data_IF_742591647661
#
_entry.id   IF_742591647661
#
_cell.length_a   1.000
_cell.length_b   1.000
_cell.length_c   1.000
_cell.angle_alpha   90.00
_cell.angle_beta   90.00
_cell.angle_gamma   90.00
#
_symmetry.space_group_name_H-M   'P 1'
#
loop_
_entity.id
_entity.type
_entity.pdbx_description
1 polymer ?
#
# COMPACT_ATOMS: atom_id res chain seq x y z
N UNK A 1 -20.97 11.12 8.01
CA UNK A 1 -21.37 9.59 7.63
C UNK A 1 -21.13 9.22 8.99
N UNK A 2 -20.24 9.13 9.71
CA UNK A 2 -19.81 8.64 11.51
C UNK A 2 -20.80 8.99 12.08
N UNK A 3 -21.28 10.16 12.30
CA UNK A 3 -22.18 10.67 13.86
C UNK A 3 -23.24 10.55 13.15
N UNK A 4 -23.64 10.19 12.09
CA UNK A 4 -25.49 9.18 11.93
C UNK A 4 -25.16 7.94 12.48
N UNK A 5 -24.18 7.35 11.71
CA UNK A 5 -24.21 5.98 12.16
C UNK A 5 -23.78 5.63 13.81
N UNK A 6 -22.95 6.56 14.50
CA UNK A 6 -22.80 6.35 15.79
C UNK A 6 -24.35 6.79 16.51
N UNK A 7 -25.08 8.15 15.94
CA UNK A 7 -26.54 8.09 16.53
C UNK A 7 -27.62 6.74 16.41
N UNK A 8 -27.44 6.32 15.35
CA UNK A 8 -28.15 4.65 15.08
C UNK A 8 -27.75 3.68 16.18
N UNK A 9 -26.77 3.49 16.69
CA UNK A 9 -26.22 2.56 17.32
C UNK A 9 -26.66 2.83 19.21
N UNK A 10 -27.53 1.28 19.26
CA UNK A 10 -28.01 1.22 20.64
C UNK A 10 -27.41 1.55 21.90
N UNK A 11 -27.93 2.21 22.67
CA UNK A 11 -26.64 2.46 24.00
C UNK A 11 -25.91 1.58 24.99
N UNK A 12 -26.80 -0.26 24.55
CA UNK A 12 -26.49 -1.21 24.65
C UNK A 12 -25.01 -1.59 24.38
N UNK A 13 -24.75 -1.02 22.76
CA UNK A 13 -23.52 -1.68 22.24
C UNK A 13 -22.17 -0.99 22.64
N UNK A 14 -21.70 -1.63 22.96
CA UNK A 14 -20.24 -1.00 23.14
C UNK A 14 -19.70 -0.67 22.08
N UNK A 15 -18.89 0.67 21.75
CA UNK A 15 -18.16 0.97 20.89
C UNK A 15 -16.72 0.95 21.29
N UNK A 16 -16.19 1.15 20.30
CA UNK A 16 -14.32 1.51 20.39
C UNK A 16 -14.28 2.16 19.07
N UNK A 17 -13.22 2.91 19.33
CA UNK A 17 -12.29 3.97 18.34
C UNK A 17 -11.18 3.61 18.94
N UNK A 18 -10.34 3.80 16.90
CA UNK A 18 -9.15 3.82 16.88
C UNK A 18 -8.82 4.96 16.32
N UNK A 19 -7.53 5.98 16.80
CA UNK A 19 -7.00 6.58 15.83
C UNK A 19 -5.21 6.87 15.84
N UNK A 20 -5.03 7.31 14.69
CA UNK A 20 -3.49 7.57 14.81
C UNK A 20 -2.87 9.17 14.60
N UNK A 21 -3.80 9.80 15.23
CA UNK A 21 -4.32 11.49 15.62
C UNK A 21 -4.20 11.85 17.08
N UNK A 22 -3.42 12.57 17.93
CA UNK A 22 -3.22 13.39 18.87
C UNK A 22 -4.46 13.91 19.21
N UNK A 23 -5.32 14.09 18.67
CA UNK A 23 -6.29 14.98 18.70
C UNK A 23 -7.23 14.37 18.31
N UNK A 24 -8.61 13.67 19.35
CA UNK A 24 -9.66 12.64 19.32
C UNK A 24 -10.86 12.95 20.15
N UNK A 25 -11.76 13.80 19.36
CA UNK A 25 -12.87 14.19 20.08
C UNK A 25 -13.96 12.83 20.17
N UNK A 26 -13.78 12.25 21.35
CA UNK A 26 -14.15 10.82 21.34
C UNK A 26 -15.87 10.87 21.54
N UNK A 27 -16.67 10.04 20.95
CA UNK A 27 -18.19 9.68 20.98
C UNK A 27 -18.08 8.18 21.51
N UNK A 28 -16.92 7.29 21.47
CA UNK A 28 -16.94 5.84 21.76
C UNK A 28 -16.50 5.54 22.90
N UNK A 29 -16.79 4.37 23.81
CA UNK A 29 -17.06 3.83 24.90
C UNK A 29 -15.02 3.75 25.39
N UNK A 30 -14.87 2.93 24.41
CA UNK A 30 -13.26 2.75 24.56
C UNK A 30 -12.80 3.32 23.23
N UNK A 31 -11.48 3.47 23.44
CA UNK A 31 -10.45 4.21 22.59
C UNK A 31 -9.20 4.13 22.62
N UNK A 32 -8.56 2.98 21.35
CA UNK A 32 -7.26 2.74 21.03
C UNK A 32 -6.22 3.96 20.54
N UNK A 33 -5.28 4.65 20.75
CA UNK A 33 -4.40 5.55 19.86
C UNK A 33 -3.13 4.84 19.68
N UNK A 34 -2.71 5.74 18.43
CA UNK A 34 -1.26 5.50 18.22
C UNK A 34 -0.47 6.50 18.13
N UNK A 35 0.36 7.02 18.85
CA UNK A 35 1.45 7.64 19.32
C UNK A 35 2.75 7.55 18.68
N UNK A 36 3.78 8.68 18.66
CA UNK A 36 5.09 8.67 17.77
C UNK A 36 5.53 7.45 16.99
N UNK A 37 4.54 7.52 16.22
CA UNK A 37 4.85 7.01 15.15
C UNK A 37 6.37 7.04 13.91
N UNK A 38 6.93 6.07 13.93
CA UNK A 38 8.46 5.98 13.59
C UNK A 38 8.63 5.34 12.81
N UNK A 39 8.73 5.65 11.50
CA UNK A 39 8.98 4.43 10.49
C UNK A 39 10.61 3.77 10.22
N UNK A 40 10.76 3.07 10.07
CA UNK A 40 12.41 2.36 10.04
C UNK A 40 12.21 1.34 8.80
N UNK A 41 13.38 0.96 8.56
CA UNK A 41 13.88 -0.18 7.40
C UNK A 41 13.42 -1.40 7.96
N UNK A 42 13.33 -1.80 9.17
CA UNK A 42 12.60 -2.25 9.68
C UNK A 42 11.29 -3.01 10.03
N UNK A 43 10.75 -1.71 9.86
CA UNK A 43 9.05 -1.59 10.27
C UNK A 43 8.32 -0.40 10.61
N UNK A 44 7.43 -0.29 11.21
CA UNK A 44 6.89 0.76 12.06
C UNK A 44 6.90 0.70 13.55
N UNK A 45 7.35 1.26 14.37
CA UNK A 45 7.28 1.75 15.50
C UNK A 45 6.53 2.61 16.07
N UNK A 46 5.44 2.49 17.57
CA UNK A 46 5.01 3.69 17.79
C UNK A 46 4.22 3.15 19.11
N UNK A 47 3.94 4.10 20.41
CA UNK A 47 3.38 3.70 21.18
C UNK A 47 1.70 3.22 21.03
N UNK A 48 1.40 2.50 21.69
CA UNK A 48 -0.33 2.04 21.44
C UNK A 48 -0.64 2.30 22.90
N UNK A 49 -1.77 3.41 23.00
CA UNK A 49 -2.13 4.09 24.22
C UNK A 49 -3.80 3.50 24.51
N UNK A 50 -3.54 2.64 25.53
CA UNK A 50 -4.98 2.45 25.81
C UNK A 50 -5.81 2.67 27.41
N UNK A 51 -6.71 3.65 27.78
CA UNK A 51 -6.63 4.05 29.13
C UNK A 51 -5.60 4.82 29.55
N UNK A 52 -5.02 4.36 30.66
CA UNK A 52 -3.80 4.88 31.50
C UNK A 52 -2.68 3.81 31.15
N UNK A 53 -2.52 3.04 30.13
CA UNK A 53 -1.74 1.73 29.68
C UNK A 53 -1.17 2.55 28.82
N UNK A 54 0.22 2.66 28.42
CA UNK A 54 1.03 2.78 27.27
C UNK A 54 2.36 1.54 26.92
N UNK A 55 2.18 1.19 25.75
CA UNK A 55 3.08 -0.36 25.39
C UNK A 55 3.57 0.59 24.13
N UNK A 56 4.90 0.68 23.86
CA UNK A 56 6.15 1.01 22.66
C UNK A 56 5.74 -0.33 21.80
N UNK A 57 5.48 -0.55 20.49
CA UNK A 57 5.48 -1.46 19.93
C UNK A 57 6.60 -1.45 18.38
N UNK A 58 6.74 -2.53 17.86
CA UNK A 58 7.48 -2.34 16.65
C UNK A 58 6.76 -4.06 15.49
N UNK A 59 6.47 -3.24 14.72
CA UNK A 59 5.55 -3.97 13.74
C UNK A 59 6.27 -4.36 12.93
N UNK A 60 6.81 -5.21 12.39
CA UNK A 60 7.58 -5.33 10.64
C UNK A 60 6.76 -5.34 9.38
N UNK A 61 6.09 -4.41 9.72
CA UNK A 61 4.68 -4.01 8.78
C UNK A 61 5.30 -2.61 8.00
N UNK A 62 5.21 -2.25 6.75
CA UNK A 62 5.26 -0.94 6.46
C UNK A 62 3.95 -0.29 5.84
N UNK A 63 3.73 0.92 5.20
CA UNK A 63 2.50 1.53 5.62
C UNK A 63 1.87 2.07 6.63
N UNK A 64 1.65 3.48 6.90
CA UNK A 64 1.12 4.35 7.94
C UNK A 64 -0.34 3.76 8.27
N UNK A 65 -1.10 2.87 7.38
CA UNK A 65 -2.29 2.36 7.46
C UNK A 65 -2.48 1.23 8.14
N UNK A 66 -0.87 0.35 8.03
CA UNK A 66 -1.11 -0.79 8.90
C UNK A 66 -1.01 -0.46 10.25
N UNK A 67 -0.15 0.87 10.34
CA UNK A 67 -0.66 1.05 12.39
C UNK A 67 -2.55 0.77 12.03
N UNK A 68 -3.05 1.65 11.61
CA UNK A 68 -4.48 1.66 11.36
C UNK A 68 -5.11 0.48 11.09
N UNK A 69 -4.71 -0.71 10.76
CA UNK A 69 -5.07 -1.73 10.37
C UNK A 69 -4.64 -2.85 12.23
N UNK A 70 -3.44 -2.61 12.45
CA UNK A 70 -3.17 -2.50 13.72
C UNK A 70 -3.84 -2.32 14.88
N UNK A 71 -4.34 -1.49 14.67
CA UNK A 71 -5.50 -0.63 15.93
C UNK A 71 -6.31 -1.38 16.46
N UNK A 72 -7.07 -1.67 14.79
CA UNK A 72 -8.27 -2.70 14.74
C UNK A 72 -8.23 -3.99 15.01
N UNK A 73 -6.80 -4.73 14.97
CA UNK A 73 -7.08 -5.90 15.10
C UNK A 73 -6.74 -6.05 16.55
N UNK A 74 -6.27 -4.79 17.53
CA UNK A 74 -5.85 -4.78 18.65
C UNK A 74 -6.90 -4.35 19.37
N UNK A 75 -7.99 -3.56 18.88
CA UNK A 75 -9.00 -3.41 19.89
C UNK A 75 -9.99 -4.67 19.77
N UNK A 76 -10.24 -5.49 18.97
CA UNK A 76 -10.84 -6.45 18.77
C UNK A 76 -10.53 -7.69 19.83
N UNK A 77 -8.73 -7.38 19.68
CA UNK A 77 -8.49 -8.59 21.08
C UNK A 77 -8.36 -7.86 22.16
N UNK A 78 -8.28 -6.98 22.33
CA UNK A 78 -8.85 -5.81 23.82
C UNK A 78 -10.12 -5.97 24.60
N UNK A 79 -10.79 -6.32 23.40
CA UNK A 79 -12.74 -6.76 23.57
C UNK A 79 -12.85 -7.72 23.47
N UNK A 80 -12.09 -9.72 23.54
CA UNK A 80 -12.38 -10.34 23.90
C UNK A 80 -11.34 -10.74 25.26
N UNK A 81 -10.85 -9.46 25.94
CA UNK A 81 -10.38 -9.71 27.11
C UNK A 81 -8.66 -9.77 27.24
N UNK A 82 -8.18 -9.94 25.74
CA UNK A 82 -6.63 -10.06 25.82
C UNK A 82 -6.30 -8.96 26.64
N UNK A 83 -5.05 -8.95 27.26
CA UNK A 83 -4.12 -7.71 27.72
C UNK A 83 -3.52 -7.49 26.97
N UNK A 84 -3.04 -5.48 26.97
CA UNK A 84 -2.80 -4.79 25.84
C UNK A 84 -1.39 -5.51 26.12
N UNK A 85 -0.74 -5.92 26.91
CA UNK A 85 0.72 -6.62 27.38
C UNK A 85 1.01 -7.80 26.12
N UNK A 86 0.08 -8.69 26.10
CA UNK A 86 -0.22 -9.70 25.45
C UNK A 86 -0.22 -9.79 24.27
N UNK A 87 -1.52 -8.68 23.59
CA UNK A 87 -1.53 -8.40 22.56
C UNK A 87 -0.62 -7.88 21.59
N UNK A 88 0.35 -7.10 22.14
CA UNK A 88 1.28 -6.03 21.57
C UNK A 88 2.79 -7.17 21.19
N UNK A 89 2.66 -8.31 22.40
CA UNK A 89 3.88 -8.49 22.09
C UNK A 89 3.77 -9.72 20.89
N UNK A 90 2.36 -10.01 20.60
CA UNK A 90 2.29 -10.87 19.41
C UNK A 90 2.28 -10.18 17.96
N UNK A 91 2.17 -8.55 18.61
CA UNK A 91 1.85 -7.79 16.83
C UNK A 91 3.39 -7.82 16.79
N UNK A 92 4.72 -7.84 17.22
CA UNK A 92 6.11 -7.51 17.13
C UNK A 92 6.37 -9.23 16.65
N UNK A 93 5.60 -10.21 16.12
CA UNK A 93 5.99 -12.06 15.59
C UNK A 93 4.96 -11.84 14.63
N UNK A 94 4.48 -10.44 13.81
CA UNK A 94 3.41 -10.53 12.35
C UNK A 94 4.12 -10.68 11.33
N UNK A 95 3.52 -11.31 10.38
CA UNK A 95 4.71 -11.47 9.18
C UNK A 95 3.74 -10.49 7.99
N UNK A 96 4.80 -10.11 7.51
CA UNK A 96 4.04 -9.18 6.53
C UNK A 96 3.07 -10.33 5.26
N UNK A 97 1.66 -9.65 5.04
CA UNK A 97 0.82 -10.55 3.90
C UNK A 97 1.73 -10.13 2.52
N UNK A 98 1.65 -11.16 1.68
CA UNK A 98 2.28 -11.63 0.38
C UNK A 98 1.47 -9.99 -0.42
N UNK A 99 2.06 -9.52 -1.56
CA UNK A 99 1.47 -8.13 -1.99
C UNK A 99 0.96 -7.32 -1.50
N UNK A 100 0.72 -7.13 0.10
CA UNK A 100 0.86 -5.66 0.58
C UNK A 100 2.29 -5.20 1.44
N UNK A 101 2.18 -4.31 0.89
CA UNK A 101 3.65 -3.41 0.92
C UNK A 101 4.78 -4.29 1.26
N UNK A 102 4.85 -5.45 0.64
CA UNK A 102 5.55 -6.52 0.34
C UNK A 102 7.13 -6.05 -0.10
N UNK A 103 7.78 -6.19 0.95
CA UNK A 103 9.63 -5.24 0.28
C UNK A 103 10.49 -6.50 0.16
N UNK A 104 11.03 -6.04 -1.24
CA UNK A 104 12.13 -6.66 -1.38
C UNK A 104 13.59 -5.19 -1.64
N UNK A 105 14.91 -5.78 -2.29
CA UNK A 105 16.29 -5.21 -2.37
C UNK A 105 15.87 -4.41 -1.02
N UNK A 106 16.72 -3.21 -1.45
CA UNK A 106 16.89 -2.02 -0.58
C UNK A 106 18.87 -1.93 0.04
N UNK A 107 18.97 -1.30 0.69
CA UNK A 107 20.63 -1.50 1.09
C UNK A 107 21.17 -0.76 -0.06
N UNK A 108 21.94 -1.41 -0.87
CA UNK A 108 23.10 -1.33 -2.00
C UNK A 108 21.92 -1.24 -3.01
N UNK A 109 20.55 -1.73 -3.24
CA UNK A 109 19.39 -1.93 -4.31
C UNK A 109 18.56 -1.03 -4.27
N UNK A 110 18.19 -0.37 -5.09
CA UNK A 110 16.71 0.10 -4.83
C UNK A 110 15.51 -0.65 -4.36
N UNK A 111 15.17 0.24 -2.90
CA UNK A 111 13.69 -0.55 -2.61
C UNK A 111 12.54 -0.78 -3.28
N UNK A 112 12.15 -1.92 -3.50
CA UNK A 112 10.98 -2.70 -3.94
C UNK A 112 9.84 -2.62 -3.29
N UNK A 113 8.31 -2.18 -3.07
CA UNK A 113 7.47 -2.42 -2.91
C UNK A 113 6.18 -3.02 -3.87
N UNK A 114 6.18 -4.69 -3.65
CA UNK A 114 5.06 -4.90 -4.19
C UNK A 114 3.35 -5.25 -3.48
N UNK A 115 2.84 -4.16 -3.96
CA UNK A 115 1.33 -4.40 -3.27
C UNK A 115 -0.12 -4.50 -4.01
N UNK A 116 -1.02 -4.59 -3.40
CA UNK A 116 -2.34 -4.64 -4.31
C UNK A 116 -3.48 -3.78 -4.60
N UNK A 117 -2.57 -2.41 -4.54
CA UNK A 117 -3.74 -1.29 -4.76
C UNK A 117 -3.72 -1.15 -5.72
N UNK A 118 -5.17 -0.61 -6.12
CA UNK A 118 -6.12 -0.90 -7.25
C UNK A 118 -6.98 0.24 -7.27
N UNK A 119 -6.95 0.74 -6.59
CA UNK A 119 -8.18 2.20 -6.31
C UNK A 119 -7.33 3.30 -5.52
N UNK A 120 -7.91 4.29 -6.77
CA UNK A 120 -7.40 5.74 -5.96
C UNK A 120 -6.48 6.06 -4.55
N UNK A 121 -7.53 5.79 -3.64
CA UNK A 121 -7.43 6.15 -2.64
C UNK A 121 -6.21 4.90 -1.66
N UNK A 122 -6.28 3.84 -1.84
CA UNK A 122 -5.32 2.60 -2.02
C UNK A 122 -3.59 2.73 -2.22
N UNK A 123 -4.04 3.69 -3.66
CA UNK A 123 -3.18 4.00 -4.21
C UNK A 123 -2.19 5.09 -3.84
N UNK A 124 -3.15 6.11 -3.15
CA UNK A 124 -2.29 7.60 -2.56
C UNK A 124 -1.74 7.19 -1.73
N UNK A 125 -2.65 6.21 -0.52
CA UNK A 125 -1.67 5.98 1.01
C UNK A 125 -0.66 5.09 0.39
N UNK A 126 -0.57 4.10 -0.22
CA UNK A 126 0.94 3.18 -0.49
C UNK A 126 2.07 4.40 -1.11
N UNK A 127 1.70 5.18 -1.88
CA UNK A 127 2.88 6.01 -2.17
C UNK A 127 3.38 7.07 -1.31
N UNK A 128 2.02 7.93 -0.89
CA UNK A 128 2.57 8.45 0.13
C UNK A 128 3.58 7.94 1.29
N UNK A 129 2.78 6.62 1.89
CA UNK A 129 4.11 5.82 2.83
C UNK A 129 5.43 5.91 1.90
N UNK A 130 5.41 5.11 0.86
CA UNK A 130 6.66 5.04 0.10
C UNK A 130 7.53 6.07 0.30
N UNK A 131 7.01 7.33 0.05
CA UNK A 131 8.01 8.39 0.26
C UNK A 131 8.29 8.28 1.33
N UNK A 132 7.81 7.92 2.35
CA UNK A 132 8.49 8.43 3.58
C UNK A 132 9.83 7.58 3.61
N UNK A 133 9.76 5.91 3.42
CA UNK A 133 11.01 5.55 3.31
C UNK A 133 12.24 5.30 2.09
N UNK A 134 11.85 7.06 0.64
CA UNK A 134 12.17 6.78 -0.08
C UNK A 134 13.07 8.28 -0.22
N UNK A 135 14.43 7.81 -0.02
CA UNK A 135 15.75 8.62 0.24
C UNK A 135 16.00 9.58 -0.99
N UNK A 136 15.66 9.28 -2.09
CA UNK A 136 15.74 9.95 -3.77
C UNK A 136 14.68 9.74 -4.59
N UNK A 137 14.35 9.05 -5.82
CA UNK A 137 13.34 9.43 -6.40
C UNK A 137 12.37 7.90 -5.83
N UNK A 138 11.08 8.59 -6.13
CA UNK A 138 9.78 7.26 -6.10
C UNK A 138 9.59 7.22 -7.31
N UNK A 139 9.73 5.73 -7.54
CA UNK A 139 9.08 5.26 -9.19
C UNK A 139 7.66 4.73 -8.55
N UNK A 140 6.79 4.62 -9.45
CA UNK A 140 5.14 3.80 -9.61
C UNK A 140 5.60 3.06 -11.22
N UNK A 141 4.76 1.86 -11.22
CA UNK A 141 4.88 1.09 -12.12
C UNK A 141 3.47 -0.13 -11.66
N UNK A 142 2.63 0.75 -12.41
CA UNK A 142 0.89 0.69 -12.15
C UNK A 142 0.21 0.46 -13.70
N UNK A 143 -0.75 -0.32 -13.58
CA UNK A 143 -1.66 -0.54 -14.44
C UNK A 143 -3.63 -0.30 -13.90
N UNK A 144 -4.47 -0.59 -14.81
CA UNK A 144 -5.75 -0.61 -14.15
C UNK A 144 -6.60 -1.88 -15.51
N UNK A 145 -7.25 -2.56 -14.38
CA UNK A 145 -7.90 -3.90 -15.43
C UNK A 145 -9.36 -3.21 -16.29
N UNK A 146 -9.23 -3.79 -17.34
CA UNK A 146 -10.06 -3.88 -18.05
C UNK A 146 -11.64 -4.73 -17.89
N UNK A 147 -12.52 -3.97 -18.52
CA UNK A 147 -13.92 -4.05 -18.62
C UNK A 147 -14.37 -4.10 -17.06
N UNK A 148 -14.05 -3.48 -16.57
CA UNK A 148 -14.57 -2.67 -14.80
C UNK A 148 -14.18 -1.12 -14.70
N UNK A 149 -14.92 -0.84 -13.37
CA UNK A 149 -14.63 0.20 -12.92
C UNK A 149 -13.89 1.49 -13.41
N UNK A 150 -14.10 1.96 -14.81
CA UNK A 150 -13.66 3.04 -15.34
C UNK A 150 -13.04 4.33 -14.58
N UNK A 151 -13.77 4.63 -14.25
CA UNK A 151 -14.09 6.24 -13.40
C UNK A 151 -12.49 6.12 -12.65
N UNK A 152 -12.37 5.03 -12.15
CA UNK A 152 -10.90 5.58 -11.10
C UNK A 152 -9.37 5.98 -12.26
N UNK A 153 -9.67 5.51 -13.26
CA UNK A 153 -8.70 5.15 -13.98
C UNK A 153 -7.88 6.67 -14.11
N UNK A 154 -8.01 7.97 -14.53
CA UNK A 154 -7.74 9.03 -14.38
C UNK A 154 -7.25 9.41 -12.72
N UNK A 155 -8.15 8.91 -12.06
CA UNK A 155 -8.13 9.37 -10.31
C UNK A 155 -6.33 8.60 -9.89
N UNK A 156 -6.57 7.66 -10.22
CA UNK A 156 -5.32 6.79 -10.14
C UNK A 156 -3.98 7.57 -10.84
N UNK A 157 -4.25 7.88 -12.35
CA UNK A 157 -2.69 8.85 -13.02
C UNK A 157 -2.82 9.98 -12.38
N UNK A 158 -3.38 11.43 -11.53
CA UNK A 158 -3.64 11.85 -11.27
C UNK A 158 -3.04 11.57 -9.86
N UNK A 159 -3.15 10.90 -8.89
CA UNK A 159 -2.54 10.21 -7.87
C UNK A 159 -0.86 10.07 -7.92
N UNK A 160 -1.07 9.06 -8.60
CA UNK A 160 0.54 8.75 -9.34
C UNK A 160 1.33 9.59 -9.66
N UNK A 161 1.00 10.56 -10.41
CA UNK A 161 1.85 11.84 -11.00
C UNK A 161 1.80 12.25 -9.64
N UNK A 162 0.93 12.48 -8.58
CA UNK A 162 1.15 13.57 -7.70
C UNK A 162 2.48 13.38 -6.77
N UNK A 163 2.44 12.06 -6.52
CA UNK A 163 3.67 11.65 -5.39
C UNK A 163 5.07 11.07 -6.16
N UNK A 164 5.02 10.19 -7.56
CA UNK A 164 5.76 9.34 -8.04
C UNK A 164 6.87 10.76 -9.29
N UNK A 165 8.18 10.91 -8.76
CA UNK A 165 9.01 11.00 -9.51
C UNK A 165 9.07 10.68 -11.07
N UNK A 166 8.78 9.61 -11.08
CA UNK A 166 8.91 8.16 -12.60
C UNK A 166 7.69 7.77 -12.63
N UNK A 167 6.83 7.42 -13.29
CA UNK A 167 5.77 6.49 -13.63
C UNK A 167 5.74 5.88 -14.74
N UNK A 168 5.72 4.30 -14.56
CA UNK A 168 5.54 3.89 -15.56
C UNK A 168 4.15 2.88 -15.80
N UNK A 169 3.41 3.59 -17.01
CA UNK A 169 2.09 2.75 -17.08
C UNK A 169 2.30 1.66 -18.02
N UNK A 170 1.63 0.48 -16.93
CA UNK A 170 1.99 -1.08 -17.99
C UNK A 170 0.02 -1.15 -18.57
N UNK A 171 0.05 -3.16 -18.50
CA UNK A 171 -0.95 -3.61 -18.24
C UNK A 171 -1.18 -4.00 -17.11
N UNK A 172 -2.01 -4.13 -16.52
CA UNK A 172 -2.56 -5.13 -15.40
C UNK A 172 -3.10 -5.93 -15.86
N UNK A 173 -4.47 -6.43 -15.50
CA UNK A 173 -5.34 -7.25 -16.44
C UNK A 173 -6.42 -6.89 -17.55
N UNK A 174 -6.17 -6.16 -18.22
CA UNK A 174 -6.88 -5.36 -20.04
C UNK A 174 -8.11 -6.55 -20.11
N UNK A 175 -8.05 -7.71 -19.94
CA UNK A 175 -9.09 -8.56 -20.20
C UNK A 175 -9.44 -8.71 -21.88
N UNK A 176 -10.85 -8.23 -21.95
CA UNK A 176 -11.33 -8.06 -23.41
C UNK A 176 -11.06 -6.62 -23.68
N UNK A 177 -10.94 -5.87 -22.74
CA UNK A 177 -10.29 -4.36 -23.28
C UNK A 177 -9.18 -3.96 -24.25
N UNK A 178 -8.88 -2.94 -24.89
CA UNK A 178 -7.89 -2.81 -25.16
C UNK A 178 -7.29 -2.24 -24.65
N UNK A 179 -6.00 -2.39 -24.42
CA UNK A 179 -4.44 -1.85 -23.20
C UNK A 179 -4.41 -0.28 -23.38
N UNK A 180 -4.17 0.10 -25.08
CA UNK A 180 -4.26 1.14 -25.08
C UNK A 180 -5.49 2.14 -24.80
N UNK A 181 -6.61 1.47 -24.31
CA UNK A 181 -7.66 3.01 -24.31
C UNK A 181 -7.31 2.81 -22.87
N UNK A 182 -7.13 1.66 -21.88
CA UNK A 182 -6.75 1.85 -20.14
C UNK A 182 -5.97 2.79 -19.51
N UNK A 183 -4.70 2.72 -20.83
CA UNK A 183 -3.38 3.53 -20.89
C UNK A 183 -4.25 5.05 -20.78
N UNK A 184 -4.70 4.99 -22.13
CA UNK A 184 -4.87 6.39 -22.45
C UNK A 184 -6.10 7.05 -21.06
N UNK A 185 -6.88 6.26 -20.74
CA UNK A 185 -7.82 6.72 -19.67
C UNK A 185 -7.23 6.92 -18.32
N UNK A 186 -6.07 6.16 -18.09
CA UNK A 186 -4.94 6.95 -16.76
C UNK A 186 -4.34 7.71 -17.23
N UNK A 187 -3.39 8.08 -18.48
CA UNK A 187 -3.17 9.47 -18.66
C UNK A 187 -4.18 10.65 -18.56
N UNK A 188 -4.93 10.40 -19.26
CA UNK A 188 -5.91 11.72 -18.86
C UNK A 188 -6.38 12.37 -18.01
N UNK A 189 -6.22 11.91 -16.75
CA UNK A 189 -5.88 12.17 -14.80
C UNK A 189 -4.61 12.99 -14.80
N UNK A 190 -3.64 12.89 -15.94
CA UNK A 190 -2.31 13.50 -15.11
C UNK A 190 -1.97 14.92 -16.76
N UNK A 191 -1.46 15.34 -15.68
CA UNK A 191 -1.46 17.36 -16.13
C UNK A 191 -0.06 17.51 -16.78
N UNK A 192 1.31 16.83 -16.54
CA UNK A 192 3.05 16.51 -17.02
C UNK A 192 2.94 15.02 -17.53
N UNK A 193 2.74 14.75 -18.72
CA UNK A 193 3.65 13.64 -19.29
C UNK A 193 4.84 13.36 -19.42
N UNK A 194 5.76 14.28 -19.47
CA UNK A 194 7.00 14.46 -20.00
C UNK A 194 8.10 13.14 -19.05
N UNK A 195 7.01 12.77 -17.69
CA UNK A 195 7.97 11.92 -16.66
C UNK A 195 6.95 10.61 -16.60
N UNK A 196 6.12 10.18 -17.66
CA UNK A 196 5.56 9.00 -17.19
C UNK A 196 6.15 8.68 -19.29
N UNK A 197 6.52 7.35 -18.76
CA UNK A 197 6.56 5.88 -19.32
C UNK A 197 5.49 5.21 -20.20
N UNK A 198 5.11 4.80 -21.12
CA UNK A 198 4.13 3.58 -21.14
C UNK A 198 5.17 2.67 -22.23
N UNK A 199 4.89 1.26 -21.62
CA UNK A 199 4.80 0.12 -21.63
C UNK A 199 4.25 -1.09 -21.38
N UNK A 200 3.43 -1.59 -22.12
CA UNK A 200 2.30 -2.04 -21.83
C UNK A 200 2.54 -4.12 -21.71
N UNK A 201 3.83 -4.43 -22.13
CA UNK A 201 4.23 -5.39 -20.80
C UNK A 201 4.86 -5.37 -19.70
N UNK A 202 3.90 -6.07 -18.67
CA UNK A 202 4.06 -5.70 -17.56
C UNK A 202 5.43 -6.03 -16.55
N UNK A 203 5.60 -7.46 -17.06
CA UNK A 203 7.00 -7.70 -16.76
C UNK A 203 8.55 -6.70 -17.36
N UNK A 204 8.22 -6.56 -18.39
CA UNK A 204 8.95 -5.41 -19.01
C UNK A 204 9.47 -4.16 -18.41
N UNK A 205 8.10 -3.47 -18.12
CA UNK A 205 8.04 -2.22 -17.28
C UNK A 205 8.28 -2.13 -15.66
N UNK A 206 8.20 -3.57 -14.88
CA UNK A 206 8.87 -3.99 -13.64
C UNK A 206 10.74 -3.88 -13.93
N UNK A 207 10.74 -4.80 -14.95
CA UNK A 207 12.74 -4.54 -15.04
C UNK A 207 12.93 -3.43 -15.27
N UNK A 208 12.09 -2.11 -16.19
CA UNK A 208 12.49 -1.47 -16.85
C UNK A 208 12.59 -0.11 -15.87
N UNK A 209 11.64 -0.45 -14.61
CA UNK A 209 12.32 0.26 -13.67
C UNK A 209 12.88 0.11 -12.53
N UNK A 210 13.19 -1.29 -12.21
CA UNK A 210 14.36 -1.71 -11.00
C UNK A 210 15.90 -1.78 -12.15
N UNK A 211 15.98 -1.57 -12.98
CA UNK A 211 16.88 -1.96 -14.20
C UNK A 211 17.31 0.58 -13.63
N UNK A 212 17.09 0.93 -13.82
CA UNK A 212 17.47 2.48 -13.71
C UNK A 212 17.16 2.52 -12.32
N UNK A 213 16.39 2.27 -11.77
CA UNK A 213 16.53 2.84 -10.71
C UNK A 213 18.07 2.67 -9.60
N UNK A 214 18.12 4.01 -9.30
CA UNK A 214 19.52 3.76 -7.98
C UNK A 214 18.81 3.68 -6.89
N UNK A 215 20.36 2.85 -6.27
CA UNK A 215 20.26 2.56 -4.53
C UNK A 215 20.16 4.19 -4.16
N UNK A 216 19.03 3.89 -3.20
CA UNK A 216 18.02 4.78 -2.52
C UNK A 216 16.95 5.69 -2.84
N UNK A 217 16.52 5.07 -4.04
CA UNK A 217 15.38 5.52 -5.02
C UNK A 217 14.27 4.07 -4.03
N UNK A 218 12.85 4.67 -4.10
CA UNK A 218 11.91 3.76 -3.95
C UNK A 218 11.05 3.05 -5.31
N UNK A 219 10.46 2.01 -5.13
CA UNK A 219 9.77 1.79 -6.77
C UNK A 219 8.63 1.42 -5.87
N UNK A 220 7.24 1.59 -6.03
CA UNK A 220 6.14 0.31 -5.70
C UNK A 220 5.71 -0.22 -6.89
N UNK A 221 5.46 -1.33 -6.98
CA UNK A 221 4.56 -1.68 -7.93
C UNK A 221 3.19 -2.14 -7.64
N UNK A 222 2.04 -1.82 -8.41
CA UNK A 222 0.77 -1.38 -7.78
C UNK A 222 -0.17 -2.25 -8.40
N UNK A 223 -0.81 -2.75 -8.16
CA UNK A 223 -2.03 -3.58 -8.93
C UNK A 223 -2.57 -5.21 -8.77
N UNK A 224 -1.79 -5.56 -8.29
CA UNK A 224 -1.90 -7.08 -8.50
C UNK A 224 -1.48 -7.98 -7.35
N UNK A 225 -0.30 -7.45 -6.78
CA UNK A 225 0.14 -8.11 -4.88
C UNK A 225 0.27 -9.29 -5.45
N UNK A 226 -0.32 -10.45 -4.72
CA UNK A 226 -0.14 -11.56 -4.78
C UNK A 226 -0.73 -12.75 -6.30
N UNK A 227 -1.47 -11.87 -6.20
CA UNK A 227 -2.27 -12.38 -8.04
C UNK A 227 -0.99 -12.71 -8.69
N UNK A 228 -0.87 -14.36 -9.22
CA UNK A 228 0.01 -15.16 -10.16
C UNK A 228 -0.17 -15.50 -11.54
N UNK A 229 -1.42 -14.44 -11.71
CA UNK A 229 -1.52 -14.45 -13.15
C UNK A 229 -2.06 -13.48 -13.75
N UNK A 230 -1.67 -13.02 -15.31
CA UNK A 230 -2.48 -11.98 -15.66
C UNK A 230 -3.81 -12.29 -16.75
N UNK A 231 -4.39 -11.95 -17.23
CA UNK A 231 -5.42 -12.20 -18.05
C UNK A 231 -6.00 -11.06 -19.30
N UNK A 232 -5.71 -11.73 -20.54
CA UNK A 232 -5.91 -10.91 -21.72
C UNK A 232 -6.27 -11.61 -22.80
N UNK A 233 -7.56 -11.01 -23.47
CA UNK A 233 -8.40 -11.54 -24.34
C UNK A 233 -9.28 -12.56 -23.86
N UNK A 234 -9.29 -12.53 -22.81
CA UNK A 234 -10.13 -14.26 -22.17
C UNK A 234 -9.38 -14.95 -21.37
N UNK A 235 -7.64 -14.94 -22.18
CA UNK A 235 -6.95 -15.89 -21.34
C UNK A 235 -6.08 -15.55 -20.39
N UNK A 236 -5.99 -16.35 -19.27
CA UNK A 236 -5.18 -16.68 -18.24
C UNK A 236 -3.74 -17.18 -18.27
N UNK A 237 -2.58 -15.69 -17.95
CA UNK A 237 -0.87 -16.35 -18.51
C UNK A 237 -0.34 -16.05 -16.90
N UNK A 238 0.29 -16.87 -16.68
CA UNK A 238 1.08 -16.95 -15.53
C UNK A 238 1.70 -15.75 -15.43
N UNK A 239 1.90 -14.90 -14.54
CA UNK A 239 2.81 -13.72 -13.85
C UNK A 239 2.43 -13.41 -12.51
N UNK A 240 3.65 -13.39 -12.36
CA UNK A 240 3.93 -12.60 -10.60
C UNK A 240 4.16 -11.42 -10.70
N UNK A 241 4.20 -10.07 -10.10
CA UNK A 241 5.18 -9.38 -9.90
C UNK A 241 6.17 -9.50 -9.00
N UNK A 242 5.72 -10.44 -7.74
CA UNK A 242 6.64 -10.81 -6.78
C UNK A 242 7.59 -11.32 -7.56
N UNK A 243 7.89 -12.43 -8.55
CA UNK A 243 8.62 -13.29 -9.14
C UNK A 243 9.12 -11.90 -10.19
N UNK A 244 9.23 -11.29 -10.74
CA UNK A 244 9.18 -10.72 -11.79
C UNK A 244 10.55 -9.55 -10.91
N UNK A 245 9.73 -8.70 -9.79
CA UNK A 245 10.88 -7.86 -9.24
C UNK A 245 12.05 -9.17 -8.86
N UNK A 246 11.83 -10.26 -7.81
CA UNK A 246 13.29 -10.84 -7.28
C UNK A 246 13.88 -11.07 -8.95
N UNK A 247 13.40 -11.68 -10.04
CA UNK A 247 14.35 -12.11 -11.06
C UNK A 247 15.47 -10.76 -11.66
N UNK A 248 14.29 -9.32 -11.73
CA UNK A 248 15.42 -8.28 -12.12
C UNK A 248 16.42 -7.75 -10.78
N UNK A 249 16.35 -8.30 -9.28
CA UNK A 249 16.82 -7.57 -8.47
C UNK A 249 18.07 -8.78 -8.82
N UNK A 250 18.09 -9.63 -8.91
CA UNK A 250 18.99 -10.71 -9.22
C UNK A 250 20.35 -10.51 -9.99
N UNK A 251 19.35 -9.98 -11.60
CA UNK A 251 19.87 -9.64 -12.82
C UNK A 251 20.74 -8.05 -11.90
N UNK A 252 20.66 -7.61 -11.60
CA UNK A 252 21.62 -6.22 -10.94
C UNK A 252 22.51 -6.54 -9.79
N UNK A 253 23.02 -7.51 -9.38
CA UNK A 253 23.82 -8.21 -8.73
C UNK A 253 24.83 -8.96 -9.80
N UNK A 254 24.79 -9.43 -10.81
CA UNK A 254 25.33 -10.19 -12.16
C UNK A 254 26.39 -9.27 -12.79
#
# INVERSE_FOLDING_TARGET
>A
YSEQIMAAIPATVMTWGISCLSTCNNKSNEHLMAENIVNSTTGITFDVCWRDDVQRVTIPLYGDFNVENVLCVLAVLLALGISLTDATKKLAQLKPVAGRMERFGGDTQPLVFVDYAHTPDALDKVLSSARKHCQQALWVVFGCGGNRDTGKRALMGACAERWADYMIVTDDNPRFENSTDIVNAILSGCKNTHKIEVLQNREQAIHSAISRAAAGDCIVIAGKGHEDYQEINGTTIPFSDRACVLAALEMRNK
#
